data_IF_403372262732
#
_entry.id   IF_403372262732
#
_cell.length_a   1.000
_cell.length_b   1.000
_cell.length_c   1.000
_cell.angle_alpha   90.00
_cell.angle_beta   90.00
_cell.angle_gamma   90.00
#
_symmetry.space_group_name_H-M   'P 1'
#
loop_
_entity.id
_entity.type
_entity.pdbx_description
1 polymer ?
#
# COMPACT_ATOMS: atom_id res chain seq x y z
N UNK A 1 8.66 2.88 -10.72
CA UNK A 1 9.07 2.20 -9.28
C UNK A 1 10.11 2.84 -8.67
N UNK A 2 10.59 3.26 -8.82
CA UNK A 2 11.45 4.28 -7.39
C UNK A 2 10.67 4.45 -6.67
N UNK A 3 9.32 5.04 -6.28
CA UNK A 3 8.32 5.14 -5.51
C UNK A 3 7.98 3.58 -4.53
N UNK A 4 7.89 2.91 -5.41
CA UNK A 4 7.79 1.47 -4.66
C UNK A 4 9.00 1.16 -3.86
N UNK A 5 10.42 1.17 -4.95
CA UNK A 5 11.38 0.39 -3.82
C UNK A 5 11.78 1.61 -2.93
N UNK A 6 11.26 2.82 -2.75
CA UNK A 6 11.42 3.62 -1.69
C UNK A 6 10.92 3.16 -0.37
N UNK A 7 9.40 2.68 -0.27
CA UNK A 7 8.60 2.01 0.19
C UNK A 7 9.47 0.79 1.14
N UNK A 8 9.66 0.11 0.67
CA UNK A 8 10.68 -1.06 0.94
C UNK A 8 12.09 -0.45 2.05
N UNK A 9 12.45 1.02 1.76
CA UNK A 9 13.24 1.50 2.63
C UNK A 9 12.48 2.20 3.88
N UNK A 10 11.60 2.87 3.21
CA UNK A 10 10.42 3.58 4.32
C UNK A 10 10.17 2.57 5.17
N UNK A 11 9.37 1.45 5.02
CA UNK A 11 8.80 0.46 5.89
C UNK A 11 8.57 -0.71 5.28
N UNK A 12 9.56 -1.17 4.29
CA UNK A 12 9.63 -2.88 3.83
C UNK A 12 10.58 -3.33 4.72
N UNK A 13 11.72 -4.23 4.02
CA UNK A 13 13.07 -5.33 4.41
C UNK A 13 14.16 -4.15 5.05
N UNK A 14 14.39 -2.78 4.05
CA UNK A 14 15.50 -2.34 4.52
C UNK A 14 14.45 -1.36 5.32
N UNK A 15 14.00 -1.14 6.36
CA UNK A 15 13.68 -0.07 7.09
C UNK A 15 13.94 0.20 8.61
N UNK A 16 14.63 -1.43 9.28
CA UNK A 16 15.54 -1.72 9.96
C UNK A 16 17.04 -0.88 9.62
N UNK A 17 17.51 -1.30 8.58
CA UNK A 17 18.88 -1.57 8.24
C UNK A 17 19.26 -0.09 7.64
N UNK A 18 18.25 1.16 7.60
CA UNK A 18 18.35 2.48 7.36
C UNK A 18 17.52 3.21 8.60
N UNK A 19 16.91 2.48 9.45
CA UNK A 19 16.36 3.53 10.30
C UNK A 19 14.66 4.00 9.22
N UNK A 20 14.34 3.52 8.16
CA UNK A 20 13.68 3.95 7.66
C UNK A 20 13.41 5.42 6.65
N UNK A 21 14.90 5.00 6.24
CA UNK A 21 15.94 6.14 5.65
C UNK A 21 16.61 6.68 6.29
N UNK A 22 16.30 7.30 7.30
CA UNK A 22 16.89 8.59 8.31
C UNK A 22 18.48 8.24 8.52
N UNK A 23 19.22 7.21 8.33
CA UNK A 23 20.96 7.22 8.50
C UNK A 23 21.13 7.20 7.26
N UNK A 24 20.48 8.02 6.05
CA UNK A 24 20.94 8.81 5.03
C UNK A 24 20.69 10.35 5.38
N UNK A 25 21.14 10.65 6.34
CA UNK A 25 20.95 12.31 6.59
C UNK A 25 22.16 12.57 6.71
N UNK A 26 22.45 14.27 5.92
CA UNK A 26 23.57 14.40 5.80
C UNK A 26 23.42 15.63 5.99
N UNK A 27 24.96 16.49 6.11
CA UNK A 27 24.66 17.60 5.91
C UNK A 27 25.40 18.36 4.89
N UNK A 28 24.75 19.46 4.01
CA UNK A 28 25.03 19.63 3.04
C UNK A 28 26.63 21.06 3.30
N UNK A 29 26.97 21.62 1.72
CA UNK A 29 28.02 22.40 1.76
C UNK A 29 27.58 24.01 2.27
N UNK A 30 26.21 24.27 2.65
CA UNK A 30 25.46 25.13 3.66
C UNK A 30 25.39 24.92 4.20
N UNK A 31 25.95 24.04 5.48
CA UNK A 31 24.95 23.67 6.53
C UNK A 31 23.64 23.17 7.09
N UNK A 32 23.10 23.11 5.85
CA UNK A 32 21.91 22.38 6.00
C UNK A 32 21.66 20.95 6.54
N UNK A 33 20.56 20.05 6.99
CA UNK A 33 20.56 19.01 7.02
C UNK A 33 19.51 18.48 6.58
N UNK A 34 19.74 17.60 5.77
CA UNK A 34 18.84 16.55 5.01
C UNK A 34 18.52 14.91 4.79
N UNK A 35 17.83 14.93 4.46
CA UNK A 35 17.69 12.92 3.92
C UNK A 35 18.08 13.19 2.87
N UNK A 36 19.39 12.20 2.37
CA UNK A 36 19.17 12.00 0.75
C UNK A 36 18.12 10.50 0.27
N UNK A 37 17.22 10.25 -0.49
CA UNK A 37 15.99 9.61 -0.71
C UNK A 37 17.00 8.34 -1.15
N UNK A 38 16.65 6.93 -0.57
CA UNK A 38 17.31 5.77 -1.04
C UNK A 38 15.80 5.02 -2.03
N UNK A 39 16.45 4.31 -3.03
CA UNK A 39 15.35 3.19 -3.05
C UNK A 39 15.78 1.95 -3.46
N UNK A 40 15.67 0.47 -2.52
CA UNK A 40 16.31 -0.30 -2.93
C UNK A 40 15.42 -1.88 -2.58
N UNK A 41 15.82 -2.90 -2.63
CA UNK A 41 15.08 -4.41 -2.26
C UNK A 41 16.47 -5.11 -2.38
N UNK A 42 16.22 -6.40 -1.34
CA UNK A 42 16.82 -7.04 -0.65
C UNK A 42 16.27 -8.98 -1.52
N UNK A 43 17.14 -9.19 -1.71
CA UNK A 43 16.87 -11.14 -2.40
C UNK A 43 17.61 -11.94 -1.41
N UNK A 44 17.44 -12.93 -1.43
CA UNK A 44 17.73 -14.42 -0.42
C UNK A 44 17.40 -15.89 -1.52
N UNK A 45 18.41 -16.25 -1.57
CA UNK A 45 18.25 -17.62 -2.42
C UNK A 45 17.73 -18.86 -1.60
N UNK A 46 17.13 -20.22 -2.00
CA UNK A 46 16.70 -20.99 -1.30
C UNK A 46 18.01 -21.12 -0.65
N UNK A 47 17.73 -22.43 0.85
CA UNK A 47 18.91 -22.48 1.47
C UNK A 47 19.81 -21.09 2.34
N UNK A 48 19.24 -20.30 1.97
CA UNK A 48 20.28 -19.20 2.65
C UNK A 48 22.21 -19.04 1.76
N UNK A 49 21.45 -19.35 0.47
CA UNK A 49 23.00 -20.08 -0.09
C UNK A 49 23.69 -18.29 -0.39
N UNK A 50 22.86 -17.42 -0.96
CA UNK A 50 22.96 -15.92 -1.23
C UNK A 50 22.06 -15.30 -0.55
N UNK A 51 22.57 -13.94 0.04
CA UNK A 51 21.94 -12.72 0.42
C UNK A 51 22.48 -11.43 -0.51
N UNK A 52 21.32 -10.76 -1.21
CA UNK A 52 21.79 -9.62 -1.15
C UNK A 52 20.86 -8.15 -0.76
N UNK A 53 21.73 -7.32 -1.03
CA UNK A 53 20.89 -5.60 -0.97
C UNK A 53 21.48 -5.27 -2.07
N UNK A 54 20.43 -4.80 -3.24
CA UNK A 54 21.09 -4.11 -4.34
C UNK A 54 20.28 -1.97 -3.79
N UNK A 55 20.60 -1.43 -4.12
CA UNK A 55 19.77 -0.12 -4.58
C UNK A 55 20.77 1.01 -4.68
N UNK A 56 20.00 2.19 -4.92
CA UNK A 56 20.20 3.47 -5.87
C UNK A 56 19.81 4.39 -4.83
N UNK A 57 20.67 5.54 -4.74
CA UNK A 57 20.32 7.29 -4.64
C UNK A 57 20.47 7.73 -5.87
N UNK A 58 19.63 9.12 -5.98
CA UNK A 58 20.22 10.10 -7.01
C UNK A 58 21.49 10.26 -7.77
N UNK A 59 22.22 9.58 -6.49
CA UNK A 59 24.11 9.98 -6.96
C UNK A 59 24.57 8.78 -7.59
N UNK A 60 24.32 7.50 -6.81
CA UNK A 60 25.08 6.32 -6.77
C UNK A 60 23.81 5.27 -6.68
N UNK A 61 24.09 3.86 -7.91
CA UNK A 61 24.03 2.58 -7.27
C UNK A 61 24.62 1.72 -7.02
N UNK A 62 24.53 0.81 -6.20
CA UNK A 62 25.53 -0.21 -5.15
C UNK A 62 24.56 -1.37 -4.57
N UNK A 63 25.35 -2.89 -5.13
CA UNK A 63 25.20 -3.85 -4.79
C UNK A 63 25.71 -4.33 -3.95
N UNK A 64 25.25 -4.90 -2.44
CA UNK A 64 26.25 -5.72 -1.79
C UNK A 64 25.72 -7.51 -2.05
N UNK A 65 26.32 -8.64 -1.82
CA UNK A 65 26.24 -9.37 -2.01
C UNK A 65 27.07 -10.42 -1.42
N UNK A 66 26.74 -11.82 -0.54
CA UNK A 66 27.19 -12.72 0.24
C UNK A 66 27.11 -13.80 -0.19
N UNK A 67 28.20 -14.52 0.00
CA UNK A 67 27.89 -15.96 -0.83
C UNK A 67 29.07 -16.97 -0.58
N UNK A 68 29.26 -17.83 -0.75
CA UNK A 68 30.22 -18.61 -0.80
C UNK A 68 30.47 -19.08 -2.28
N UNK A 69 32.07 -19.12 -2.33
CA UNK A 69 32.38 -19.87 -4.22
C UNK A 69 31.93 -20.46 -4.59
N UNK A 70 31.78 -21.54 -3.75
CA UNK A 70 30.68 -22.80 -3.63
C UNK A 70 29.01 -23.03 -3.51
N UNK A 71 28.47 -22.12 -4.70
CA UNK A 71 27.11 -21.88 -4.07
C UNK A 71 25.42 -22.91 -3.73
N UNK A 72 26.63 -24.23 -2.97
CA UNK A 72 25.65 -25.05 -2.25
C UNK A 72 25.54 -24.68 -1.12
N UNK A 73 26.44 -24.08 -0.38
CA UNK A 73 26.57 -23.93 1.65
C UNK A 73 25.85 -23.03 1.99
N UNK A 74 25.26 -22.68 2.76
CA UNK A 74 24.31 -22.11 3.26
C UNK A 74 24.95 -21.29 4.15
N UNK A 75 24.49 -19.96 4.15
CA UNK A 75 25.01 -18.70 5.11
C UNK A 75 24.54 -18.73 6.71
N UNK A 76 23.33 -19.69 6.75
CA UNK A 76 23.16 -19.92 8.14
C UNK A 76 21.71 -19.70 7.92
N UNK A 77 20.40 -20.18 8.54
CA UNK A 77 19.14 -19.78 9.01
C UNK A 77 18.91 -18.36 9.52
N UNK A 78 18.07 -17.71 8.61
CA UNK A 78 18.09 -16.18 9.04
C UNK A 78 19.09 -15.24 8.25
N UNK A 79 20.08 -15.47 7.88
CA UNK A 79 21.46 -14.93 7.10
C UNK A 79 20.73 -14.38 5.45
N UNK A 80 19.75 -13.35 5.70
CA UNK A 80 19.20 -12.71 4.40
C UNK A 80 19.50 -11.78 4.08
N UNK A 81 19.44 -11.37 2.90
CA UNK A 81 19.42 -9.77 1.90
C UNK A 81 19.14 -8.99 3.19
N UNK A 82 18.33 -9.04 4.30
CA UNK A 82 17.68 -7.89 4.77
C UNK A 82 18.32 -8.01 6.12
N UNK A 83 18.92 -8.88 6.86
CA UNK A 83 19.75 -8.96 7.93
C UNK A 83 21.54 -8.66 7.93
N UNK A 84 21.78 -9.19 7.15
CA UNK A 84 23.68 -9.40 6.40
C UNK A 84 23.81 -8.69 5.46
N UNK A 85 23.30 -8.19 4.16
CA UNK A 85 23.34 -7.18 3.28
C UNK A 85 23.18 -5.90 3.59
N UNK A 86 22.06 -5.89 3.90
CA UNK A 86 21.79 -4.93 3.94
C UNK A 86 21.96 -3.74 5.39
N UNK A 87 22.32 -3.97 5.90
CA UNK A 87 23.23 -3.42 6.96
C UNK A 87 24.64 -2.35 6.65
N UNK A 88 24.86 -3.59 5.93
CA UNK A 88 26.53 -2.96 5.23
C UNK A 88 26.55 -2.18 4.47
N UNK A 89 25.69 -2.28 3.45
CA UNK A 89 24.82 -1.12 2.27
C UNK A 89 24.38 -0.18 2.46
N UNK A 90 23.68 -0.26 3.45
CA UNK A 90 23.04 1.28 4.61
C UNK A 90 24.39 2.22 4.81
N UNK A 91 25.34 1.35 5.55
CA UNK A 91 26.54 2.26 6.46
C UNK A 91 27.11 2.42 5.07
N UNK A 92 27.58 1.78 4.42
CA UNK A 92 28.45 2.03 3.04
C UNK A 92 28.09 3.58 1.80
N UNK A 93 26.45 3.47 2.19
CA UNK A 93 25.55 4.53 1.10
C UNK A 93 25.75 5.34 2.26
N UNK A 94 25.90 5.24 3.36
CA UNK A 94 25.70 6.79 4.29
C UNK A 94 27.18 7.34 4.12
N UNK A 95 28.04 6.71 3.86
CA UNK A 95 29.41 7.30 4.16
C UNK A 95 30.04 7.97 2.49
N UNK A 96 29.45 6.81 2.00
CA UNK A 96 29.94 7.42 0.07
C UNK A 96 29.15 8.85 -0.37
N UNK A 97 28.49 9.30 0.33
CA UNK A 97 26.61 10.46 0.68
C UNK A 97 27.70 11.08 1.39
N UNK A 98 28.61 10.86 2.25
CA UNK A 98 29.37 12.45 3.06
C UNK A 98 29.14 13.76 2.46
N UNK A 99 28.90 14.66 2.36
CA UNK A 99 29.14 16.35 2.02
C UNK A 99 28.34 15.88 0.77
N UNK A 100 27.81 15.62 0.59
CA UNK A 100 26.71 15.71 -0.77
C UNK A 100 26.14 16.17 -0.71
N UNK A 101 25.41 17.34 -1.75
CA UNK A 101 24.17 18.20 -1.24
C UNK A 101 22.61 17.02 -1.35
N UNK A 102 21.80 18.18 -1.38
CA UNK A 102 20.40 17.27 -1.35
C UNK A 102 20.16 17.06 -3.18
N UNK A 103 19.88 15.90 -2.99
CA UNK A 103 19.40 15.83 -4.53
C UNK A 103 18.40 14.50 -4.92
N UNK A 104 17.26 14.75 -5.43
CA UNK A 104 15.79 13.91 -5.55
C UNK A 104 15.70 12.83 -6.66
N UNK A 105 15.38 11.82 -6.88
CA UNK A 105 15.84 11.17 -8.09
C UNK A 105 14.70 12.20 -9.09
N UNK A 106 15.19 11.82 -10.71
CA UNK A 106 14.43 12.25 -11.61
C UNK A 106 13.04 11.46 -11.54
N UNK A 107 12.35 12.50 -11.57
CA UNK A 107 10.94 12.59 -11.92
C UNK A 107 10.35 12.23 -13.17
N UNK A 108 9.69 11.27 -14.18
CA UNK A 108 9.31 11.64 -15.48
C UNK A 108 8.09 12.81 -15.87
N UNK A 109 8.68 13.76 -16.63
CA UNK A 109 7.28 15.24 -16.95
C UNK A 109 6.52 14.49 -17.49
N UNK A 110 5.62 13.39 -17.75
CA UNK A 110 4.78 12.68 -18.64
C UNK A 110 5.00 11.55 -18.72
N UNK A 111 3.92 10.38 -19.39
CA UNK A 111 3.52 9.33 -19.55
C UNK A 111 3.19 9.02 -18.01
N UNK A 112 2.99 9.39 -16.94
CA UNK A 112 2.56 9.01 -15.48
C UNK A 112 1.49 9.94 -15.31
N UNK A 113 0.08 9.19 -14.69
CA UNK A 113 -0.68 9.81 -13.92
C UNK A 113 -0.94 8.95 -12.32
N UNK A 114 -1.51 10.07 -11.69
CA UNK A 114 -1.69 9.59 -9.92
C UNK A 114 -3.28 9.31 -10.27
N UNK A 115 -3.73 8.00 -10.14
CA UNK A 115 -5.01 7.75 -9.80
C UNK A 115 -5.06 7.00 -8.63
N UNK A 116 -6.44 7.76 -7.70
CA UNK A 116 -7.09 6.76 -6.47
C UNK A 116 -7.62 6.08 -6.74
N UNK A 117 -6.76 4.36 -5.84
CA UNK A 117 -7.39 3.59 -6.27
C UNK A 117 -7.77 2.74 -4.76
N UNK A 118 -8.93 1.96 -4.64
CA UNK A 118 -9.53 0.97 -3.34
C UNK A 118 -8.31 0.66 -3.21
N UNK A 119 -7.97 0.36 -1.82
CA UNK A 119 -6.85 0.01 -0.77
C UNK A 119 -6.69 -1.34 -1.47
N UNK A 120 -8.08 -2.43 -1.28
CA UNK A 120 -8.25 -3.42 -1.33
C UNK A 120 -8.04 -4.15 -3.15
N UNK A 121 -8.83 -3.74 -3.80
CA UNK A 121 -9.61 -4.05 -4.93
C UNK A 121 -8.26 -3.80 -5.50
N UNK A 122 -7.94 -2.44 -5.73
CA UNK A 122 -6.68 -1.64 -7.05
C UNK A 122 -7.83 -1.13 -7.81
N UNK A 123 -8.73 -1.59 -7.91
CA UNK A 123 -9.83 -0.43 -8.98
C UNK A 123 -10.29 0.55 -8.34
N UNK A 124 -10.98 1.93 -9.24
CA UNK A 124 -11.84 2.28 -9.03
C UNK A 124 -12.73 2.99 -8.09
N UNK A 125 -12.50 3.36 -6.66
CA UNK A 125 -13.42 3.72 -5.19
C UNK A 125 -14.68 3.78 -6.09
N UNK A 126 -15.39 2.91 -4.86
CA UNK A 126 -16.74 3.34 -5.06
C UNK A 126 -17.26 3.91 -3.53
N UNK A 127 -18.64 4.66 -3.21
CA UNK A 127 -19.19 5.19 -2.02
C UNK A 127 -18.86 3.89 -0.95
N UNK A 128 -19.11 2.64 -1.54
CA UNK A 128 -18.99 1.82 -0.94
C UNK A 128 -17.14 1.17 -0.20
N UNK A 129 -16.18 2.03 -0.27
CA UNK A 129 -14.59 1.58 -0.11
C UNK A 129 -14.61 2.15 1.13
N UNK A 130 -15.05 1.64 2.22
CA UNK A 130 -14.91 1.73 3.90
C UNK A 130 -13.48 1.35 4.45
N UNK A 131 -13.20 0.42 3.22
CA UNK A 131 -11.32 -0.14 3.93
C UNK A 131 -10.41 1.00 3.22
N UNK A 132 -10.98 2.29 3.05
CA UNK A 132 -10.05 3.29 2.66
C UNK A 132 -9.48 3.41 1.57
N UNK A 133 -8.40 4.29 0.76
CA UNK A 133 -8.18 4.77 -0.73
C UNK A 133 -6.52 4.91 -0.56
N UNK A 134 -5.92 4.62 -1.48
CA UNK A 134 -4.56 4.75 -2.01
C UNK A 134 -4.38 5.75 -3.33
N UNK A 135 -3.29 6.26 -3.11
CA UNK A 135 -3.03 7.13 -4.56
C UNK A 135 -1.57 6.43 -5.00
N UNK A 136 -1.78 6.04 -6.26
CA UNK A 136 -0.94 5.24 -7.00
C UNK A 136 -0.62 5.86 -8.28
N UNK A 137 0.99 5.58 -8.45
CA UNK A 137 1.29 6.23 -10.01
C UNK A 137 1.21 4.96 -11.32
N UNK A 138 0.18 5.04 -12.52
CA UNK A 138 0.17 4.43 -13.55
C UNK A 138 1.11 4.77 -14.60
N UNK A 139 1.15 4.11 -15.60
CA UNK A 139 1.59 4.44 -17.05
C UNK A 139 0.14 5.14 -17.77
N UNK A 140 0.26 6.46 -18.31
CA UNK A 140 -0.51 6.48 -19.30
C UNK A 140 -1.21 5.13 -19.77
N UNK A 141 -2.53 5.09 -19.65
CA UNK A 141 -3.11 4.04 -20.39
C UNK A 141 -3.43 2.81 -19.55
N UNK A 142 -2.89 2.68 -18.11
CA UNK A 142 -2.34 1.66 -17.59
C UNK A 142 -3.45 1.52 -16.47
N UNK A 143 -4.27 2.32 -16.09
CA UNK A 143 -5.48 2.64 -14.66
C UNK A 143 -6.25 2.03 -15.36
N UNK A 144 -6.83 1.80 -14.00
CA UNK A 144 -7.58 0.62 -13.97
C UNK A 144 -9.06 1.60 -14.33
N UNK A 145 -9.95 0.74 -15.23
CA UNK A 145 -11.15 1.31 -16.02
C UNK A 145 -12.66 1.10 -15.12
N UNK A 146 -12.49 0.06 -14.25
CA UNK A 146 -13.18 -0.81 -13.67
C UNK A 146 -13.64 0.06 -12.07
N UNK A 147 -14.64 0.36 -11.62
CA UNK A 147 -14.94 0.62 -10.09
C UNK A 147 -14.85 -0.69 -9.35
N UNK A 148 -14.13 -0.57 -8.04
CA UNK A 148 -14.50 -1.71 -6.96
C UNK A 148 -15.71 -2.36 -6.93
N UNK A 149 -15.30 -3.77 -7.31
CA UNK A 149 -16.26 -5.30 -6.95
C UNK A 149 -15.94 -5.45 -5.88
N UNK A 150 -15.26 -5.43 -4.78
CA UNK A 150 -15.00 -6.03 -3.30
C UNK A 150 -15.95 -5.17 -2.49
N UNK A 151 -16.12 -4.00 -2.57
CA UNK A 151 -16.87 -3.24 -1.53
C UNK A 151 -18.33 -3.43 -2.25
N UNK A 152 -19.48 -4.03 -2.21
CA UNK A 152 -20.41 -4.14 -2.26
C UNK A 152 -21.67 -3.05 -1.41
N UNK A 153 -22.97 -2.64 -1.83
CA UNK A 153 -24.21 -2.21 -0.53
C UNK A 153 -24.20 -3.46 0.52
N UNK A 154 -24.08 -3.46 1.42
CA UNK A 154 -24.21 -4.13 2.31
C UNK A 154 -25.95 -4.26 2.49
N UNK A 155 -26.82 -2.83 2.25
CA UNK A 155 -28.00 -2.97 2.14
C UNK A 155 -29.02 -3.80 1.42
N UNK A 156 -28.57 -4.84 0.79
CA UNK A 156 -29.67 -5.53 -0.30
C UNK A 156 -29.23 -6.70 0.82
N UNK A 157 -28.17 -7.34 1.06
CA UNK A 157 -27.59 -8.57 2.02
C UNK A 157 -28.62 -8.58 3.38
N UNK A 158 -28.91 -7.21 4.12
CA UNK A 158 -29.57 -6.57 5.18
C UNK A 158 -31.15 -7.05 4.62
N UNK A 159 -31.55 -6.48 3.74
CA UNK A 159 -32.83 -6.83 3.28
C UNK A 159 -33.18 -8.05 2.74
N UNK A 160 -32.31 -8.89 2.32
CA UNK A 160 -32.80 -10.04 1.94
C UNK A 160 -32.92 -11.05 3.15
N UNK A 161 -32.06 -10.69 4.33
CA UNK A 161 -31.58 -11.27 5.42
C UNK A 161 -33.11 -11.08 6.42
N UNK A 162 -33.58 -9.66 6.68
CA UNK A 162 -34.73 -9.20 6.78
C UNK A 162 -35.65 -9.99 6.36
N UNK A 163 -35.78 -9.92 4.99
CA UNK A 163 -36.84 -10.68 4.62
C UNK A 163 -37.27 -12.30 4.65
N UNK A 164 -35.82 -12.93 4.68
CA UNK A 164 -36.08 -14.28 5.08
C UNK A 164 -36.30 -14.41 6.56
N UNK A 165 -35.71 -13.72 7.48
CA UNK A 165 -36.09 -13.39 9.05
C UNK A 165 -37.64 -12.99 9.38
N UNK A 166 -38.11 -12.12 8.75
CA UNK A 166 -39.35 -11.72 8.54
C UNK A 166 -40.61 -12.50 8.17
N UNK A 167 -39.77 -13.46 7.29
CA UNK A 167 -41.23 -14.11 6.30
C UNK A 167 -41.82 -13.53 5.75
N UNK A 168 -41.68 -11.65 5.35
CA UNK A 168 -42.18 -11.18 4.33
C UNK A 168 -41.90 -11.22 2.83
N UNK A 169 -42.12 -11.52 2.12
CA UNK A 169 -41.90 -11.86 0.23
C UNK A 169 -42.42 -10.68 0.28
N UNK A 170 -41.36 -9.46 -0.42
CA UNK A 170 -41.23 -8.31 -0.84
C UNK A 170 -41.66 -6.97 0.34
N UNK A 171 -40.15 -6.48 0.12
CA UNK A 171 -40.86 -4.49 0.97
C UNK A 171 -40.30 -4.11 -0.63
N UNK A 172 -40.83 -3.09 -1.05
CA UNK A 172 -40.79 -2.18 -2.16
C UNK A 172 -39.01 -1.80 -2.29
N UNK A 173 -38.74 -1.82 -2.91
CA UNK A 173 -37.03 -1.52 -3.35
C UNK A 173 -37.31 0.25 -3.77
N UNK A 174 -36.80 0.84 -3.27
CA UNK A 174 -36.69 2.30 -3.28
C UNK A 174 -36.14 3.35 -4.51
N UNK A 175 -37.16 3.15 -5.19
CA UNK A 175 -36.39 3.93 -6.76
C UNK A 175 -37.29 3.67 -8.07
N UNK A 176 -38.00 2.79 -8.56
CA UNK A 176 -39.01 2.60 -9.30
C UNK A 176 -40.77 2.92 -9.56
N UNK A 177 -40.34 4.26 -9.91
CA UNK A 177 -41.84 5.07 -9.72
C UNK A 177 -42.31 4.08 -10.95
N UNK A 178 -43.65 3.15 -11.51
CA UNK A 178 -44.97 2.98 -11.91
C UNK A 178 -45.82 3.04 -11.13
N UNK A 179 -46.82 4.29 -11.37
CA UNK A 179 -48.36 4.57 -10.69
C UNK A 179 -49.18 2.98 -10.84
N UNK A 180 -49.78 2.26 -10.62
CA UNK A 180 -50.83 1.66 -10.37
C UNK A 180 -51.71 1.44 -9.32
N UNK A 181 -52.79 1.65 -9.14
CA UNK A 181 -53.38 1.80 -8.23
C UNK A 181 -54.03 0.47 -7.57
N UNK A 182 -54.14 0.34 -5.95
CA UNK A 182 -55.28 -0.25 -5.01
C UNK A 182 -54.29 -0.69 -3.93
N UNK A 183 -56.31 -0.57 -2.88
CA UNK A 183 -55.74 -0.76 -1.41
C UNK A 183 -54.56 -0.25 -0.69
N UNK A 184 -55.27 0.57 0.41
CA UNK A 184 -54.27 0.77 1.65
C UNK A 184 -54.45 -0.18 2.68
N UNK A 185 -53.09 -0.37 3.32
CA UNK A 185 -52.58 -1.02 4.59
C UNK A 185 -51.92 -0.33 4.76
N UNK A 186 -52.24 0.98 5.57
CA UNK A 186 -50.85 1.51 6.66
C UNK A 186 -50.99 0.61 7.85
N UNK A 187 -50.07 0.04 7.80
CA UNK A 187 -48.85 -0.44 9.33
C UNK A 187 -48.74 1.00 10.06
N UNK A 188 -49.59 1.69 10.97
CA UNK A 188 -49.45 2.54 11.83
C UNK A 188 -48.20 1.99 12.72
N UNK A 189 -46.76 1.93 12.57
CA UNK A 189 -45.97 1.79 13.64
C UNK A 189 -45.72 3.08 14.31
N UNK A 190 -46.50 3.34 15.49
CA UNK A 190 -46.26 4.50 16.68
C UNK A 190 -44.23 4.12 17.04
N UNK A 191 -43.70 5.30 17.01
CA UNK A 191 -42.64 5.52 16.64
C UNK A 191 -42.28 6.01 18.51
N UNK A 192 -43.00 6.15 19.20
CA UNK A 192 -42.47 6.53 20.34
C UNK A 192 -42.69 5.38 21.67
N UNK A 193 -41.68 4.34 21.40
CA UNK A 193 -41.61 3.63 22.34
C UNK A 193 -40.67 3.97 23.36
N UNK A 194 -40.82 4.70 24.30
CA UNK A 194 -39.90 4.84 25.33
C UNK A 194 -39.72 3.51 26.29
N UNK A 195 -38.15 2.86 26.18
CA UNK A 195 -38.08 1.91 27.11
C UNK A 195 -37.80 2.73 28.50
N UNK A 196 -38.38 2.21 29.85
CA UNK A 196 -38.05 2.34 30.92
C UNK A 196 -37.09 1.14 31.38
N UNK A 197 -36.09 1.25 31.60
CA UNK A 197 -35.41 -0.16 32.49
C UNK A 197 -35.09 0.11 33.73
N UNK A 198 -35.33 -0.70 34.56
CA UNK A 198 -35.35 -0.92 35.90
C UNK A 198 -33.54 -0.46 36.30
#
# INVERSE_FOLDING_TARGET
>A
MIDMLQRVVASGTLAGSTASGSKMRQTGSKGNSYVIPLAGKTGTTHNWADAWTVGASPYYTAAIWFGFDRGSNSLGVEQTGATIAAPIWADYMRDIHKGLDFKDFPHPQSGLSRVTVCSISGLLPTEYCDEGTVSLLYLDGSQPLGSCDIHKDKSQETATLLQKLLGVDTLPVPGTGTESGGAQNSLNLDTNLTIDLP
#
